data_IF_905918541778
#
_entry.id   IF_905918541778
#
_cell.length_a   1.000
_cell.length_b   1.000
_cell.length_c   1.000
_cell.angle_alpha   90.00
_cell.angle_beta   90.00
_cell.angle_gamma   90.00
#
_symmetry.space_group_name_H-M   'P 1'
#
loop_
_entity.id
_entity.type
_entity.pdbx_description
1 polymer ?
#
# COMPACT_ATOMS: atom_id res chain seq x y z
N UNK A 1 11.42 15.55 31.91
CA UNK A 1 11.03 15.99 30.51
C UNK A 1 10.97 14.62 29.54
N UNK A 2 9.74 14.44 29.75
CA UNK A 2 9.46 12.83 29.00
C UNK A 2 9.82 12.79 27.52
N UNK A 3 11.04 12.03 27.50
CA UNK A 3 11.60 11.47 25.95
C UNK A 3 10.77 10.04 25.66
N UNK A 4 9.98 9.51 25.35
CA UNK A 4 9.14 8.09 25.08
C UNK A 4 8.34 8.01 24.41
N UNK A 5 7.30 9.36 23.98
CA UNK A 5 6.20 9.13 23.49
C UNK A 5 6.08 8.77 21.90
N UNK A 6 7.75 9.43 21.34
CA UNK A 6 7.90 9.21 20.08
C UNK A 6 8.24 8.05 19.36
N UNK A 7 9.24 7.15 20.35
CA UNK A 7 10.06 5.84 20.05
C UNK A 7 9.13 4.68 20.01
N UNK A 8 8.41 4.77 21.00
CA UNK A 8 7.13 3.81 20.79
C UNK A 8 6.52 3.61 20.03
N UNK A 9 5.94 4.66 19.39
CA UNK A 9 4.93 4.51 18.10
C UNK A 9 5.32 4.04 16.88
N UNK A 10 6.91 4.48 16.65
CA UNK A 10 7.92 4.22 15.90
C UNK A 10 8.12 2.81 15.53
N UNK A 11 8.45 1.96 16.83
CA UNK A 11 7.92 0.69 17.13
C UNK A 11 7.13 0.25 16.49
N UNK A 12 5.71 0.39 16.87
CA UNK A 12 4.59 -0.59 16.83
C UNK A 12 4.11 -0.69 15.32
N UNK A 13 4.12 0.67 14.59
CA UNK A 13 4.44 1.05 12.78
C UNK A 13 4.99 0.19 12.56
N UNK A 14 6.25 -0.54 12.46
CA UNK A 14 7.41 -1.43 12.13
C UNK A 14 7.19 -2.78 11.73
N UNK A 15 5.87 -3.05 13.26
CA UNK A 15 5.73 -4.50 13.32
C UNK A 15 4.64 -5.14 12.82
N UNK A 16 3.34 -4.10 12.30
CA UNK A 16 2.57 -4.63 11.79
C UNK A 16 2.09 -3.98 10.25
N UNK A 17 3.23 -3.21 10.16
CA UNK A 17 3.00 -2.55 8.58
C UNK A 17 4.56 -3.07 7.93
N UNK A 18 4.35 -3.74 6.80
CA UNK A 18 5.51 -3.54 5.67
C UNK A 18 5.09 -2.28 4.58
N UNK A 19 6.32 -1.89 4.76
CA UNK A 19 6.29 0.20 3.68
C UNK A 19 6.57 -0.58 2.54
N UNK A 20 5.92 -0.83 1.52
CA UNK A 20 5.81 -0.50 0.10
C UNK A 20 6.23 0.65 -0.75
N UNK A 21 7.60 1.29 -0.66
CA UNK A 21 8.18 2.54 -1.97
C UNK A 21 7.64 1.64 -3.35
N UNK A 22 6.82 2.66 -3.98
CA UNK A 22 6.16 2.30 -5.01
C UNK A 22 6.71 2.99 -6.52
N UNK A 23 7.65 3.23 -6.93
CA UNK A 23 8.05 4.10 -8.04
C UNK A 23 7.32 3.59 -9.46
N UNK A 24 6.85 4.57 -9.83
CA UNK A 24 6.52 4.82 -11.08
C UNK A 24 7.48 5.56 -12.19
N UNK A 25 6.86 5.44 -13.25
CA UNK A 25 7.58 6.97 -14.15
C UNK A 25 6.47 8.22 -14.11
N UNK A 26 7.16 9.12 -14.40
CA UNK A 26 6.62 10.72 -14.41
C UNK A 26 5.04 10.60 -15.73
N UNK A 27 4.28 10.96 -15.07
CA UNK A 27 2.61 10.70 -15.47
C UNK A 27 1.79 9.38 -15.21
N UNK A 28 2.45 8.37 -14.84
CA UNK A 28 1.62 7.03 -14.31
C UNK A 28 0.91 7.58 -12.95
N UNK A 29 1.43 8.30 -12.11
CA UNK A 29 0.79 8.76 -11.14
C UNK A 29 -0.42 9.46 -11.32
N UNK A 30 -0.82 9.98 -12.10
CA UNK A 30 -2.10 10.47 -12.38
C UNK A 30 -3.01 9.70 -13.07
N UNK A 31 -2.27 8.87 -13.63
CA UNK A 31 -3.50 7.68 -14.10
C UNK A 31 -4.29 6.66 -13.04
N UNK A 32 -2.91 7.05 -12.19
CA UNK A 32 -3.45 5.54 -10.91
C UNK A 32 -4.21 6.56 -10.05
N UNK A 33 -3.89 7.17 -10.20
CA UNK A 33 -4.74 8.20 -9.27
C UNK A 33 -6.23 8.62 -9.31
N UNK A 34 -6.26 9.31 -10.90
CA UNK A 34 -7.86 8.92 -11.59
C UNK A 34 -8.44 7.90 -11.28
N UNK A 35 -7.93 6.74 -11.68
CA UNK A 35 -8.15 5.38 -11.52
C UNK A 35 -8.91 5.04 -10.50
N UNK A 36 -7.99 5.50 -8.87
CA UNK A 36 -8.54 4.86 -7.73
C UNK A 36 -9.70 5.78 -7.56
N UNK A 37 -9.72 7.37 -7.99
CA UNK A 37 -11.07 8.04 -7.98
C UNK A 37 -12.07 7.96 -8.62
N UNK A 38 -12.27 7.04 -9.83
CA UNK A 38 -13.12 6.37 -10.50
C UNK A 38 -13.62 5.40 -9.62
N UNK A 39 -12.77 4.58 -8.77
CA UNK A 39 -13.35 3.62 -8.03
C UNK A 39 -13.92 4.01 -6.38
N UNK A 40 -13.68 5.26 -6.56
CA UNK A 40 -13.64 5.71 -5.02
C UNK A 40 -13.29 5.06 -4.16
N UNK A 41 -11.75 4.54 -4.02
CA UNK A 41 -10.68 3.81 -3.11
C UNK A 41 -9.86 5.31 -3.21
N UNK A 42 -8.88 5.12 -2.49
CA UNK A 42 -7.39 6.36 -2.01
C UNK A 42 -6.51 5.11 -3.13
N UNK A 43 -5.55 6.31 -3.35
CA UNK A 43 -4.72 5.31 -4.13
C UNK A 43 -3.81 3.91 -3.56
N UNK A 44 -3.31 4.57 -2.64
CA UNK A 44 -3.10 3.04 -1.74
C UNK A 44 -3.87 1.76 -1.45
N UNK A 45 -5.08 1.95 -1.04
CA UNK A 45 -6.63 1.41 -1.06
C UNK A 45 -6.64 0.39 -2.72
N UNK A 46 -6.49 1.02 -3.53
CA UNK A 46 -6.31 0.44 -5.07
C UNK A 46 -5.15 -0.04 -5.45
N UNK A 47 -4.12 0.42 -4.74
CA UNK A 47 -2.72 -0.61 -5.25
C UNK A 47 -2.78 -1.74 -4.49
N UNK A 48 -3.02 -1.63 -3.21
CA UNK A 48 -3.12 -3.27 -2.50
C UNK A 48 -4.02 -4.24 -2.74
N UNK A 49 -5.51 -3.58 -3.06
CA UNK A 49 -6.43 -4.22 -3.93
C UNK A 49 -6.33 -4.59 -4.82
N UNK A 50 -5.78 -4.38 -5.91
CA UNK A 50 -5.15 -4.99 -6.80
C UNK A 50 -3.99 -6.20 -6.64
N UNK A 51 -3.16 -5.76 -5.49
CA UNK A 51 -2.05 -6.50 -5.47
C UNK A 51 -3.01 -8.02 -4.84
N UNK A 52 -3.55 -7.57 -3.61
CA UNK A 52 -4.68 -8.88 -3.02
C UNK A 52 -5.10 -9.91 -4.39
N UNK A 53 -5.47 -9.08 -5.11
CA UNK A 53 -6.75 -9.58 -6.44
C UNK A 53 -5.24 -10.66 -7.24
N UNK A 54 -4.66 -9.67 -7.55
CA UNK A 54 -3.30 -10.44 -8.23
C UNK A 54 -2.81 -12.04 -7.51
N UNK A 55 -2.75 -11.71 -6.71
CA UNK A 55 -2.15 -12.75 -5.55
C UNK A 55 -3.09 -14.04 -5.35
N UNK A 56 -4.41 -13.34 -5.37
CA UNK A 56 -5.62 -14.56 -4.99
C UNK A 56 -5.54 -15.00 -6.43
N UNK A 57 -5.29 -14.72 -7.75
CA UNK A 57 -5.39 -14.84 -8.95
C UNK A 57 -4.65 -16.35 -9.17
N UNK A 58 -2.94 -15.52 -8.58
CA UNK A 58 -2.13 -16.34 -8.80
C UNK A 58 -2.07 -17.34 -7.72
N UNK A 59 -2.69 -17.59 -6.54
CA UNK A 59 -2.52 -18.77 -5.80
C UNK A 59 -3.55 -20.13 -6.40
N UNK A 60 -3.94 -20.11 -7.52
CA UNK A 60 -4.70 -20.76 -8.56
C UNK A 60 -3.78 -21.73 -9.14
N UNK A 61 -2.76 -21.65 -9.01
CA UNK A 61 -1.59 -22.53 -9.53
C UNK A 61 -0.35 -23.29 -9.34
N UNK A 62 -1.03 -23.29 -8.02
CA UNK A 62 -0.03 -24.40 -7.18
C UNK A 62 -0.62 -25.48 -6.36
N UNK A 63 -0.86 -26.69 -7.13
CA UNK A 63 -1.19 -27.86 -6.56
C UNK A 63 -0.08 -28.43 -5.28
#
# INVERSE_FOLDING_TARGET
MGKTSAEVKDRYNKKAYDDVRVRVKKGQKEIIQKRAEQLNKSVNGYITDLIEEDLAGSNLLEE
#
